data_IF_575276143571
#
_entry.id   IF_575276143571
#
_cell.length_a   1.000
_cell.length_b   1.000
_cell.length_c   1.000
_cell.angle_alpha   90.00
_cell.angle_beta   90.00
_cell.angle_gamma   90.00
#
_symmetry.space_group_name_H-M   'P 1'
#
loop_
_entity.id
_entity.type
_entity.pdbx_description
1 polymer ?
#
# COMPACT_ATOMS: atom_id res chain seq x y z
N UNK A 1 6.05 -9.55 1.12
CA UNK A 1 4.86 -10.74 0.17
C UNK A 1 3.54 -10.21 0.32
N UNK A 2 2.77 -10.41 -0.84
CA UNK A 2 1.31 -10.53 -0.68
C UNK A 2 0.22 -11.26 -0.89
N UNK A 3 -0.07 -11.82 0.14
CA UNK A 3 -1.02 -13.46 -0.45
C UNK A 3 -2.50 -13.23 -0.52
N UNK A 4 -3.45 -12.84 -1.47
CA UNK A 4 -4.38 -12.55 -1.77
C UNK A 4 -5.68 -13.88 -2.23
N UNK A 5 -6.92 -13.65 -1.96
CA UNK A 5 -7.73 -14.38 -2.42
C UNK A 5 -9.16 -13.56 -2.64
N UNK A 6 -10.17 -14.02 -2.95
CA UNK A 6 -11.41 -13.57 -2.99
C UNK A 6 -12.30 -14.53 -2.50
N UNK A 7 -13.23 -13.82 -2.16
CA UNK A 7 -14.57 -14.94 -0.87
C UNK A 7 -15.72 -14.67 -0.82
N UNK A 8 -16.65 -14.98 -0.91
CA UNK A 8 -17.72 -15.01 -0.56
C UNK A 8 -18.44 -15.47 0.89
N UNK A 9 -19.29 -14.86 1.56
CA UNK A 9 -20.17 -15.64 2.80
C UNK A 9 -18.96 -14.78 4.18
N UNK A 10 -18.32 -13.38 3.67
CA UNK A 10 -17.74 -13.00 4.71
C UNK A 10 -18.77 -12.39 5.93
N UNK A 11 -18.58 -12.53 6.87
CA UNK A 11 -19.59 -12.24 7.68
C UNK A 11 -19.30 -10.15 8.45
N UNK A 12 -19.56 -9.49 7.16
CA UNK A 12 -19.26 -8.03 7.54
C UNK A 12 -20.08 -7.40 6.83
N UNK A 13 -19.95 -6.24 6.88
CA UNK A 13 -20.48 -5.38 6.53
C UNK A 13 -19.94 -4.93 4.98
N UNK A 14 -20.49 -4.20 3.37
CA UNK A 14 -19.97 -4.44 2.29
C UNK A 14 -19.53 -3.08 2.07
N UNK A 15 -19.89 -2.41 2.95
CA UNK A 15 -19.49 -0.29 2.76
C UNK A 15 -17.83 -0.07 3.71
N UNK A 16 -17.18 -1.51 4.49
CA UNK A 16 -16.19 -0.85 5.37
C UNK A 16 -14.91 -2.16 4.81
N UNK A 17 -13.79 -0.95 4.74
CA UNK A 17 -12.64 -1.98 4.39
C UNK A 17 -12.41 -2.01 5.98
N UNK A 18 -11.31 -3.43 5.92
CA UNK A 18 -10.68 -3.44 7.08
C UNK A 18 -9.30 -3.48 6.61
N UNK A 19 -7.85 -2.87 7.43
CA UNK A 19 -6.74 -2.74 7.59
C UNK A 19 -6.37 -3.34 8.97
N UNK A 20 -5.10 -4.13 9.17
CA UNK A 20 -4.74 -4.56 10.21
C UNK A 20 -3.38 -5.07 10.22
N UNK A 21 -2.31 -4.11 10.78
CA UNK A 21 -0.77 -4.78 10.69
C UNK A 21 -0.82 -5.08 12.33
N UNK A 22 -0.06 -6.39 12.05
CA UNK A 22 0.83 -6.41 13.26
C UNK A 22 2.03 -6.41 13.60
N UNK A 23 2.41 -5.14 14.27
CA UNK A 23 3.87 -4.85 14.08
C UNK A 23 4.62 -5.78 14.76
N UNK A 24 3.76 -6.53 16.04
CA UNK A 24 5.13 -7.44 17.02
C UNK A 24 5.48 -8.95 15.73
N UNK A 25 4.69 -9.36 14.68
CA UNK A 25 5.25 -10.22 13.30
C UNK A 25 5.62 -9.65 11.65
N UNK A 26 5.07 -8.32 11.90
CA UNK A 26 5.81 -7.57 10.78
C UNK A 26 5.05 -7.69 9.83
N UNK A 27 3.58 -8.42 10.10
CA UNK A 27 2.48 -8.52 9.18
C UNK A 27 1.09 -7.68 8.82
N UNK A 28 0.18 -7.78 7.90
CA UNK A 28 -0.69 -6.91 7.75
C UNK A 28 -1.73 -8.20 7.18
N UNK A 29 -2.90 -7.73 7.82
CA UNK A 29 -4.52 -8.18 6.93
C UNK A 29 -5.61 -7.33 6.59
N UNK A 30 -6.18 -7.69 5.68
CA UNK A 30 -6.95 -6.90 5.09
C UNK A 30 -8.40 -7.58 4.37
N UNK A 31 -9.56 -6.76 4.65
CA UNK A 31 -10.80 -7.13 4.27
C UNK A 31 -11.03 -6.25 3.14
N UNK A 32 -10.96 -5.88 2.21
CA UNK A 32 -11.94 -4.92 0.91
C UNK A 32 -13.20 -5.80 0.66
N UNK A 33 -14.14 -5.03 0.28
CA UNK A 33 -15.53 -5.68 -0.02
C UNK A 33 -15.54 -4.76 -1.63
N UNK A 34 -16.39 -6.22 -2.55
CA UNK A 34 -15.86 -6.05 -3.85
C UNK A 34 -17.20 -6.06 -4.11
N UNK A 35 -18.43 -5.60 -4.90
CA UNK A 35 -19.56 -5.54 -5.51
C UNK A 35 -19.99 -7.36 -5.79
N UNK A 36 -21.23 -7.59 -5.13
CA UNK A 36 -22.13 -8.86 -5.07
C UNK A 36 -21.68 -9.30 -3.95
N UNK A 37 -21.33 -8.87 -3.09
CA UNK A 37 -21.15 -10.04 -1.18
C UNK A 37 -20.02 -10.44 -1.60
N UNK A 38 -19.04 -9.99 -2.31
CA UNK A 38 -17.85 -10.25 -2.67
C UNK A 38 -16.54 -10.18 -1.71
N UNK A 39 -15.43 -10.57 -1.29
CA UNK A 39 -14.45 -9.64 -0.76
C UNK A 39 -13.09 -9.98 -0.97
N UNK A 40 -12.38 -9.26 -0.73
CA UNK A 40 -10.57 -9.36 -1.41
C UNK A 40 -10.35 -9.27 0.21
N UNK A 41 -9.47 -10.98 0.39
CA UNK A 41 -8.99 -10.83 1.49
C UNK A 41 -7.12 -11.18 0.99
N UNK A 42 -6.37 -10.23 2.22
CA UNK A 42 -5.11 -10.13 1.69
C UNK A 42 -4.52 -10.50 2.81
N UNK A 43 -3.32 -11.05 2.99
CA UNK A 43 -2.11 -11.03 4.00
C UNK A 43 -0.77 -10.87 3.27
N UNK A 44 0.25 -9.87 4.15
CA UNK A 44 1.35 -9.26 4.20
C UNK A 44 2.22 -9.91 5.04
N UNK A 45 3.18 -10.73 4.74
CA UNK A 45 4.39 -10.57 5.46
C UNK A 45 5.96 -10.42 4.89
N UNK A 46 7.08 -10.55 5.65
CA UNK A 46 8.03 -10.22 5.05
C UNK A 46 8.10 -11.20 4.31
N UNK A 47 8.77 -11.41 2.83
CA UNK A 47 9.83 -12.37 2.29
C UNK A 47 10.93 -12.96 2.76
N UNK A 48 11.08 -12.86 4.08
CA UNK A 48 12.23 -13.93 4.70
C UNK A 48 11.49 -14.89 5.36
N UNK A 49 9.87 -15.23 5.56
CA UNK A 49 9.31 -15.95 5.60
C UNK A 49 9.51 -17.44 4.84
N UNK A 50 10.12 -17.25 3.45
CA UNK A 50 10.66 -18.68 2.69
C UNK A 50 9.74 -19.04 2.69
N UNK A 51 8.45 -18.85 2.68
CA UNK A 51 6.86 -19.04 1.98
C UNK A 51 6.63 -18.14 0.87
N UNK A 52 5.68 -19.17 -0.42
CA UNK A 52 4.77 -18.55 -1.25
C UNK A 52 3.24 -19.11 -1.29
N UNK A 53 2.07 -18.79 -0.77
CA UNK A 53 0.92 -19.34 -0.84
C UNK A 53 0.19 -18.96 -2.30
N UNK A 54 -0.19 -20.26 -2.70
CA UNK A 54 -0.47 -20.02 -4.06
C UNK A 54 -1.51 -21.32 -4.00
N UNK A 55 -2.48 -21.25 -4.86
CA UNK A 55 -3.19 -22.46 -5.24
C UNK A 55 -4.26 -22.99 -4.40
N UNK A 56 -5.22 -23.71 -4.24
CA UNK A 56 -6.45 -23.85 -3.24
C UNK A 56 -6.05 -24.91 -2.47
N UNK A 57 -4.74 -25.43 -2.20
CA UNK A 57 -3.92 -26.34 -0.85
C UNK A 57 -3.21 -25.22 0.29
N UNK A 58 -3.10 -23.92 -0.10
CA UNK A 58 -2.71 -22.89 0.94
C UNK A 58 -3.39 -22.57 0.76
N UNK A 59 -5.22 -22.40 0.76
CA UNK A 59 -6.03 -21.45 1.74
C UNK A 59 -6.30 -21.66 3.05
N UNK A 60 -6.33 -22.99 3.41
CA UNK A 60 -5.97 -23.12 4.87
C UNK A 60 -5.01 -22.48 5.85
N UNK A 61 -3.72 -22.54 5.13
CA UNK A 61 -2.61 -21.88 5.96
C UNK A 61 -2.98 -19.89 5.20
N UNK A 62 -3.24 -19.55 4.61
CA UNK A 62 -3.67 -18.40 4.43
C UNK A 62 -5.15 -17.47 5.66
N UNK A 63 -5.73 -18.35 5.48
CA UNK A 63 -6.49 -18.15 7.04
C UNK A 63 -5.95 -18.51 8.60
N UNK A 64 -4.90 -19.01 8.38
CA UNK A 64 -4.34 -19.10 9.58
C UNK A 64 -3.44 -17.94 10.11
N UNK A 65 -2.60 -17.42 9.16
CA UNK A 65 -1.99 -16.38 8.93
C UNK A 65 -2.42 -15.49 9.15
N UNK A 66 -3.68 -14.97 8.69
CA UNK A 66 -4.71 -14.07 8.63
C UNK A 66 -5.29 -14.03 9.67
N UNK A 67 -5.51 -15.66 10.85
CA UNK A 67 -6.18 -15.44 11.95
C UNK A 67 -4.66 -14.53 13.04
N UNK A 68 -3.85 -15.60 12.91
CA UNK A 68 -2.37 -14.96 13.43
C UNK A 68 -2.52 -13.52 13.66
N UNK A 69 -2.22 -12.65 12.04
CA UNK A 69 -1.92 -11.43 12.15
C UNK A 69 -3.25 -10.77 12.34
N UNK A 70 -4.52 -11.00 12.05
CA UNK A 70 -5.67 -10.09 12.79
C UNK A 70 -6.85 -10.69 13.28
N UNK A 71 -6.20 -11.35 14.75
CA UNK A 71 -7.43 -12.03 15.51
C UNK A 71 -8.64 -11.90 15.65
N UNK A 72 -8.74 -10.23 15.78
CA UNK A 72 -9.87 -9.55 16.15
C UNK A 72 -11.08 -10.04 14.51
N UNK A 73 -10.15 -9.63 13.44
CA UNK A 73 -10.95 -9.58 12.30
C UNK A 73 -11.21 -11.09 11.98
N UNK A 74 -10.35 -12.25 12.35
CA UNK A 74 -10.46 -13.92 12.15
C UNK A 74 -11.66 -14.02 12.27
N UNK A 75 -12.64 -13.93 13.13
CA UNK A 75 -14.19 -14.65 12.71
C UNK A 75 -15.48 -14.20 12.04
N UNK A 76 -14.62 -13.14 10.81
CA UNK A 76 -15.15 -12.33 9.84
C UNK A 76 -15.22 -13.23 8.48
N UNK A 77 -14.13 -13.98 8.53
CA UNK A 77 -13.78 -15.24 8.12
C UNK A 77 -14.91 -16.70 8.57
N UNK A 78 -15.23 -16.89 8.75
CA UNK A 78 -16.40 -17.92 10.06
C UNK A 78 -17.10 -18.23 8.78
N UNK A 79 -16.90 -19.09 8.07
CA UNK A 79 -17.56 -19.45 7.13
C UNK A 79 -17.69 -19.11 5.50
N UNK A 80 -16.56 -18.30 5.73
CA UNK A 80 -16.12 -17.84 4.54
C UNK A 80 -15.82 -18.77 2.99
N UNK A 81 -16.00 -18.66 1.75
CA UNK A 81 -16.10 -19.79 0.58
C UNK A 81 -15.21 -18.73 -0.07
N UNK A 82 -13.73 -19.43 -0.60
CA UNK A 82 -13.19 -19.29 -1.92
C UNK A 82 -14.09 -19.37 -2.99
N UNK A 83 -13.87 -18.10 -4.11
CA UNK A 83 -14.42 -18.25 -5.27
C UNK A 83 -13.29 -17.62 -6.82
N UNK A 84 -12.37 -17.76 -5.91
CA UNK A 84 -10.97 -17.40 -7.14
C UNK A 84 -9.61 -17.77 -6.37
N UNK A 85 -8.43 -18.30 -7.48
CA UNK A 85 -7.38 -18.44 -6.99
C UNK A 85 -6.94 -17.46 -5.92
N UNK A 86 -6.10 -18.73 -4.64
CA UNK A 86 -5.13 -17.47 -3.66
C UNK A 86 -3.59 -17.75 -4.72
N UNK A 87 -3.13 -16.55 -4.94
CA UNK A 87 -2.10 -16.04 -5.37
C UNK A 87 -1.53 -14.80 -4.81
N UNK A 88 -0.01 -15.10 -4.62
CA UNK A 88 0.97 -14.20 -4.53
C UNK A 88 2.10 -13.29 -5.21
N UNK A 89 2.40 -11.84 -4.76
CA UNK A 89 2.97 -11.34 -5.06
C UNK A 89 3.90 -10.27 -4.42
N UNK A 90 5.16 -9.83 -5.47
CA UNK A 90 5.80 -8.96 -4.40
C UNK A 90 5.40 -7.39 -4.34
N UNK A 91 5.67 -7.04 -2.81
CA UNK A 91 5.01 -6.01 -3.15
C UNK A 91 5.84 -4.60 -2.53
N UNK A 92 6.59 -4.68 -3.17
CA UNK A 92 7.76 -3.91 -3.03
C UNK A 92 7.49 -2.62 -3.78
N UNK A 93 8.03 -1.49 -3.54
CA UNK A 93 7.95 0.15 -4.37
C UNK A 93 9.06 -0.33 -5.73
N UNK A 94 8.77 -0.18 -6.82
CA UNK A 94 9.65 -0.11 -7.97
C UNK A 94 9.18 1.12 -9.05
N UNK A 95 10.08 1.88 -9.25
CA UNK A 95 10.06 2.90 -10.44
C UNK A 95 11.11 3.58 -11.00
N UNK A 96 10.69 3.78 -12.29
CA UNK A 96 12.49 4.14 -13.46
C UNK A 96 12.01 5.95 -13.24
N UNK A 97 13.42 5.77 -12.93
CA UNK A 97 13.59 7.38 -12.97
C UNK A 97 13.57 8.63 -14.46
N UNK A 98 12.91 9.55 -14.18
CA UNK A 98 12.46 9.66 -15.22
C UNK A 98 12.04 9.02 -16.56
N UNK A 99 10.53 8.73 -16.10
CA UNK A 99 10.08 7.76 -17.34
C UNK A 99 10.01 8.61 -18.55
N UNK A 100 10.27 9.10 -19.12
CA UNK A 100 10.36 9.15 -20.46
C UNK A 100 11.29 9.81 -21.37
N UNK A 101 11.63 8.68 -22.52
CA UNK A 101 12.43 8.50 -22.96
C UNK A 101 11.98 8.83 -24.82
N UNK A 102 12.60 9.22 -25.70
CA UNK A 102 12.38 9.53 -27.14
C UNK A 102 10.94 9.28 -27.47
N UNK A 103 10.41 10.16 -26.93
CA UNK A 103 8.70 9.91 -27.65
C UNK A 103 8.03 9.38 -26.97
N UNK A 104 8.58 8.20 -25.97
CA UNK A 104 7.82 7.10 -24.95
C UNK A 104 7.21 7.65 -23.52
N UNK A 105 6.49 7.91 -23.17
CA UNK A 105 6.73 8.18 -22.04
C UNK A 105 5.79 6.82 -21.45
N UNK A 106 6.02 6.29 -20.31
CA UNK A 106 5.44 5.41 -19.64
C UNK A 106 4.70 5.94 -18.18
N UNK A 107 3.61 5.22 -18.12
CA UNK A 107 2.48 5.43 -17.16
C UNK A 107 2.45 4.91 -16.22
N UNK A 108 1.55 4.78 -15.37
CA UNK A 108 0.76 3.55 -14.16
C UNK A 108 2.12 2.64 -13.82
N UNK A 109 1.60 1.10 -13.56
CA UNK A 109 2.75 0.28 -12.93
C UNK A 109 4.04 0.02 -13.79
N UNK A 110 4.02 0.72 -14.91
CA UNK A 110 5.24 0.68 -16.30
C UNK A 110 5.90 1.62 -16.16
N UNK A 111 5.38 2.85 -14.99
CA UNK A 111 6.34 3.83 -15.06
C UNK A 111 6.43 3.70 -12.85
N UNK A 112 6.11 3.46 -12.15
CA UNK A 112 6.23 2.52 -10.99
C UNK A 112 4.82 2.19 -10.14
N UNK A 113 5.20 1.09 -9.25
CA UNK A 113 4.76 0.14 -8.37
C UNK A 113 4.43 0.85 -6.92
N UNK A 114 3.92 1.28 -6.26
CA UNK A 114 3.84 1.45 -4.94
C UNK A 114 3.52 -0.34 -3.95
N UNK A 115 3.71 0.04 -2.91
CA UNK A 115 3.39 -0.94 -1.60
C UNK A 115 1.59 -0.88 -1.90
N UNK A 116 1.03 -1.83 -1.96
CA UNK A 116 -0.32 -2.08 -2.00
C UNK A 116 -1.04 -2.19 -1.07
N UNK A 117 -0.37 -1.90 0.13
CA UNK A 117 -1.14 -1.74 1.23
C UNK A 117 -1.33 -0.44 1.51
N UNK A 118 -0.91 1.08 1.25
CA UNK A 118 -0.94 2.01 0.98
C UNK A 118 -2.10 2.21 0.04
N UNK A 119 -2.34 1.44 -0.84
CA UNK A 119 -3.92 1.72 -1.56
C UNK A 119 -3.64 2.45 -3.36
N UNK A 120 -2.19 2.96 -3.27
CA UNK A 120 -2.26 4.57 -4.13
C UNK A 120 -2.12 4.23 -5.67
N UNK A 121 -1.83 2.49 -5.92
CA UNK A 121 -1.08 2.65 -7.40
C UNK A 121 -2.29 3.13 -8.48
N UNK A 122 -3.98 2.95 -7.91
CA UNK A 122 -4.58 3.23 -9.41
C UNK A 122 -4.51 5.03 -9.32
N UNK A 123 -4.67 5.69 -8.06
CA UNK A 123 -4.99 6.95 -7.91
C UNK A 123 -3.27 7.83 -8.30
N UNK A 124 -2.18 7.10 -8.41
CA UNK A 124 -0.98 7.57 -9.39
C UNK A 124 -1.21 7.05 -10.39
N UNK A 125 -1.53 6.14 -11.20
CA UNK A 125 -1.90 6.03 -12.74
C UNK A 125 -2.54 6.89 -13.40
N UNK A 126 -4.08 7.60 -12.24
CA UNK A 126 -5.11 8.36 -13.04
C UNK A 126 -3.97 9.89 -12.99
N UNK A 127 -3.65 10.12 -11.91
CA UNK A 127 -2.23 11.15 -11.73
C UNK A 127 -1.54 10.99 -13.15
N UNK A 128 -0.25 10.38 -13.32
CA UNK A 128 0.21 10.19 -14.44
C UNK A 128 -0.51 10.39 -16.19
N UNK A 129 -1.79 9.86 -15.92
CA UNK A 129 -2.46 10.24 -17.28
C UNK A 129 -2.99 11.77 -17.60
N UNK A 130 -3.66 12.20 -16.05
CA UNK A 130 -3.82 13.74 -16.40
C UNK A 130 -2.80 14.53 -16.30
N UNK A 131 -1.13 14.32 -15.61
CA UNK A 131 -0.28 15.33 -15.80
C UNK A 131 0.29 15.02 -17.11
N UNK A 132 0.39 14.23 -17.54
CA UNK A 132 0.94 13.48 -19.04
C UNK A 132 0.35 14.57 -20.21
N UNK A 133 -1.60 14.42 -20.02
CA UNK A 133 -1.84 14.92 -20.71
C UNK A 133 -2.07 16.48 -20.70
N UNK A 134 -2.13 17.16 -19.12
CA UNK A 134 -1.98 18.36 -19.11
C UNK A 134 -0.85 19.38 -19.86
N UNK A 135 0.18 18.63 -19.74
CA UNK A 135 1.44 18.47 -20.25
C UNK A 135 1.76 18.81 -21.91
N UNK A 136 0.79 17.72 -22.53
CA UNK A 136 0.69 17.85 -23.70
C UNK A 136 -0.02 18.42 -25.05
N UNK A 137 -1.35 19.20 -23.89
CA UNK A 137 -2.25 20.16 -24.78
C UNK A 137 -1.64 21.46 -24.42
N UNK A 138 -0.39 21.82 -23.15
CA UNK A 138 0.26 23.10 -23.04
C UNK A 138 1.10 23.41 -23.59
N UNK A 139 1.57 22.23 -23.86
CA UNK A 139 2.88 22.62 -25.38
C UNK A 139 2.78 21.87 -27.09
N UNK A 140 3.47 22.47 -27.87
CA UNK A 140 3.11 22.11 -29.10
C UNK A 140 4.48 21.04 -29.19
N UNK A 141 5.85 20.81 -28.36
CA UNK A 141 6.33 20.53 -28.26
C UNK A 141 6.59 19.38 -27.60
N UNK A 142 6.14 18.03 -27.62
CA UNK A 142 5.75 16.72 -27.16
C UNK A 142 7.36 16.15 -26.28
N UNK A 143 8.49 16.19 -26.77
CA UNK A 143 10.27 15.72 -26.60
C UNK A 143 9.38 16.57 -24.83
N UNK A 144 9.43 17.41 -25.07
CA UNK A 144 9.95 19.10 -24.07
C UNK A 144 8.45 18.62 -22.56
N UNK A 145 7.28 18.27 -23.17
CA UNK A 145 6.35 17.57 -22.49
C UNK A 145 6.03 16.69 -21.96
N UNK A 146 6.96 15.67 -22.67
CA UNK A 146 7.33 13.86 -21.73
C UNK A 146 8.30 14.59 -20.54
N UNK A 147 9.44 15.60 -21.13
CA UNK A 147 10.56 15.32 -19.67
C UNK A 147 9.68 16.63 -18.46
N UNK A 148 8.67 17.09 -19.14
CA UNK A 148 7.45 17.74 -18.11
C UNK A 148 6.94 16.95 -16.90
N UNK A 149 6.36 16.11 -17.77
CA UNK A 149 5.67 15.05 -17.22
C UNK A 149 6.67 14.30 -16.60
N UNK A 150 7.51 13.30 -16.64
CA UNK A 150 8.49 12.65 -16.11
C UNK A 150 9.49 13.45 -14.50
N UNK A 151 9.38 14.81 -15.13
CA UNK A 151 10.45 15.31 -13.67
C UNK A 151 9.04 15.47 -12.61
N UNK A 152 7.56 16.04 -13.11
CA UNK A 152 6.47 16.11 -11.96
C UNK A 152 5.93 14.51 -11.33
N UNK A 153 6.30 13.71 -12.03
CA UNK A 153 6.38 12.26 -11.54
C UNK A 153 7.34 12.03 -10.59
N UNK A 154 8.53 11.98 -10.91
CA UNK A 154 9.58 11.76 -10.11
C UNK A 154 9.46 12.55 -8.74
N UNK A 155 8.84 13.65 -8.77
CA UNK A 155 8.22 14.97 -7.88
C UNK A 155 7.11 13.98 -6.57
N UNK A 156 6.22 13.49 -7.46
CA UNK A 156 5.08 13.32 -6.67
C UNK A 156 5.13 11.58 -6.20
N UNK A 157 6.06 10.86 -7.10
CA UNK A 157 6.44 9.42 -6.30
C UNK A 157 7.25 9.68 -5.38
N UNK A 158 7.97 10.31 -5.38
CA UNK A 158 9.23 10.14 -4.45
C UNK A 158 8.19 10.28 -2.48
N UNK A 159 7.37 11.48 -2.82
CA UNK A 159 6.41 11.63 -1.64
C UNK A 159 6.12 10.56 -1.46
N UNK A 160 5.44 9.84 -2.09
CA UNK A 160 4.66 8.65 -1.90
C UNK A 160 5.36 7.21 -1.33
N UNK A 161 6.28 7.21 -1.51
CA UNK A 161 7.63 6.09 -1.64
C UNK A 161 8.25 6.42 -0.48
N UNK A 162 8.57 8.10 0.11
CA UNK A 162 8.83 8.18 1.23
C UNK A 162 7.68 7.86 2.51
N UNK A 163 6.87 7.70 2.18
CA UNK A 163 5.49 7.67 3.08
C UNK A 163 5.03 6.48 3.56
N UNK A 164 5.44 5.76 2.26
CA UNK A 164 5.17 3.89 2.44
C UNK A 164 6.27 3.40 3.56
N UNK A 165 8.02 4.58 3.00
CA UNK A 165 9.07 4.09 3.72
C UNK A 165 8.75 3.93 5.62
N UNK A 166 8.51 5.26 5.51
CA UNK A 166 7.91 5.69 7.06
C UNK A 166 6.95 4.67 7.40
N UNK A 167 5.53 4.53 7.09
CA UNK A 167 4.65 3.56 7.48
C UNK A 167 5.36 2.32 7.65
N UNK A 168 6.16 1.54 7.06
CA UNK A 168 6.65 0.28 6.98
C UNK A 168 7.70 0.54 8.25
N UNK A 169 8.43 1.43 8.56
CA UNK A 169 9.55 1.87 9.83
C UNK A 169 8.28 1.26 11.12
N UNK A 170 7.29 2.30 11.07
CA UNK A 170 6.47 2.36 12.84
C UNK A 170 5.83 0.77 12.43
N UNK A 171 5.06 0.38 11.13
CA UNK A 171 4.17 -0.69 11.18
C UNK A 171 4.67 -2.13 10.92
N UNK A 172 5.94 -2.34 10.12
CA UNK A 172 6.30 -3.67 9.60
C UNK A 172 7.34 -4.13 9.93
N UNK A 173 8.59 -3.07 10.02
CA UNK A 173 9.77 -3.45 10.33
C UNK A 173 10.51 -3.98 11.96
N UNK A 174 11.01 -5.44 11.95
CA UNK A 174 10.95 -6.34 13.20
C UNK A 174 12.54 -5.69 13.47
N UNK A 175 13.08 -4.51 13.30
CA UNK A 175 14.67 -4.55 13.94
C UNK A 175 14.52 -3.87 15.46
N UNK A 176 15.54 -4.12 16.42
CA UNK A 176 15.15 -3.31 17.39
C UNK A 176 15.23 -1.46 17.50
N UNK A 177 15.78 -0.87 16.95
CA UNK A 177 15.31 0.52 16.47
C UNK A 177 13.77 0.23 16.10
N UNK A 178 13.63 0.16 15.09
CA UNK A 178 12.20 -0.23 14.71
C UNK A 178 11.01 -0.21 15.96
N UNK A 179 11.02 -0.95 16.83
CA UNK A 179 10.88 -1.45 18.19
C UNK A 179 10.67 0.08 19.18
N UNK A 180 12.03 0.39 19.15
CA UNK A 180 11.94 1.61 19.87
C UNK A 180 11.41 2.93 19.57
N UNK A 181 11.31 3.05 17.92
CA UNK A 181 10.44 3.97 17.45
C UNK A 181 8.87 3.78 17.39
N UNK A 182 8.49 2.77 17.41
CA UNK A 182 7.16 2.02 17.89
C UNK A 182 6.47 2.52 19.24
N UNK A 183 7.91 2.29 20.22
CA UNK A 183 7.30 2.54 21.89
C UNK A 183 7.38 3.98 21.92
N UNK A 184 7.62 4.63 21.27
CA UNK A 184 7.67 6.02 21.18
C UNK A 184 6.31 6.58 20.42
N UNK A 185 6.65 6.08 18.95
CA UNK A 185 5.38 6.80 17.89
C UNK A 185 4.04 6.13 18.64
N UNK A 186 3.76 5.04 18.26
CA UNK A 186 2.21 4.45 18.76
C UNK A 186 1.34 5.27 19.23
N UNK A 187 2.03 5.53 20.98
CA UNK A 187 0.81 5.67 21.96
C UNK A 187 0.28 7.62 21.71
N UNK A 188 1.53 7.79 21.26
CA UNK A 188 1.14 9.64 20.41
C UNK A 188 0.13 9.60 19.13
N UNK A 189 0.27 8.74 18.16
CA UNK A 189 -0.87 8.17 17.12
C UNK A 189 -1.90 7.32 17.32
N UNK A 190 -2.14 6.35 18.85
CA UNK A 190 -3.31 6.50 19.60
C UNK A 190 -4.01 7.66 19.73
N UNK A 191 -3.17 8.77 20.74
CA UNK A 191 -3.75 9.83 20.92
C UNK A 191 -4.42 10.78 20.00
N UNK A 192 -3.63 10.72 19.24
CA UNK A 192 -4.11 11.71 17.46
C UNK A 192 -3.40 11.15 16.67
N UNK A 193 -4.02 10.62 15.95
CA UNK A 193 -4.34 9.47 14.55
C UNK A 193 -3.97 10.27 13.52
N UNK A 194 -3.77 12.32 13.85
CA UNK A 194 -3.36 12.72 12.53
C UNK A 194 -2.09 12.92 12.65
N UNK A 195 -1.17 11.98 13.18
CA UNK A 195 -0.19 12.35 13.03
C UNK A 195 0.59 11.01 12.43
N UNK A 196 -0.29 10.30 11.86
CA UNK A 196 -0.02 9.76 10.53
C UNK A 196 -0.11 10.39 8.98
N UNK A 197 0.67 10.75 8.28
CA UNK A 197 0.55 11.35 7.08
C UNK A 197 -0.27 10.88 6.38
N UNK A 198 -1.76 11.69 6.30
CA UNK A 198 -2.60 11.59 5.57
C UNK A 198 -2.42 11.42 4.11
N UNK A 199 -1.28 10.79 3.14
CA UNK A 199 -1.26 10.48 2.21
C UNK A 199 -2.21 9.57 1.12
N UNK A 200 -2.93 8.57 1.99
CA UNK A 200 -3.51 7.55 1.37
C UNK A 200 -5.04 8.07 1.12
N UNK A 201 -5.24 9.33 1.82
CA UNK A 201 -6.61 9.79 1.53
C UNK A 201 -6.38 11.24 0.00
N UNK A 202 -5.12 12.12 1.01
CA UNK A 202 -4.88 13.29 -0.11
C UNK A 202 -3.96 13.33 -0.95
N UNK A 203 -3.46 11.84 -0.96
CA UNK A 203 -2.01 11.87 -2.04
C UNK A 203 -0.79 13.11 -1.66
N UNK A 204 -0.07 12.87 -2.68
CA UNK A 204 1.28 13.71 -2.72
C UNK A 204 1.33 15.43 -2.66
N UNK A 205 0.33 15.32 -2.73
CA UNK A 205 0.09 17.15 -2.95
C UNK A 205 0.29 17.80 -1.26
N UNK A 206 -0.05 17.06 -0.04
CA UNK A 206 0.67 17.45 1.35
C UNK A 206 2.07 17.50 1.19
N UNK A 207 2.34 18.16 2.15
CA UNK A 207 3.72 18.48 2.76
C UNK A 207 4.43 16.99 3.10
N UNK A 208 5.79 16.47 3.08
CA UNK A 208 6.18 15.06 3.60
C UNK A 208 7.38 15.99 3.89
N UNK A 209 8.10 16.78 4.92
CA UNK A 209 9.01 17.27 5.30
C UNK A 209 9.44 17.09 6.83
N UNK A 210 9.92 17.08 7.20
CA UNK A 210 11.19 16.88 8.79
C UNK A 210 9.85 17.25 9.49
N UNK A 211 9.36 18.60 9.50
CA UNK A 211 8.38 18.15 10.34
C UNK A 211 7.22 17.29 10.80
N UNK A 212 6.63 16.91 9.47
CA UNK A 212 5.57 15.76 9.21
C UNK A 212 6.39 14.70 9.72
N UNK A 213 7.65 14.34 9.66
CA UNK A 213 8.44 12.78 9.92
C UNK A 213 8.54 12.86 11.52
N UNK A 214 9.05 13.53 11.96
CA UNK A 214 9.26 14.39 13.58
C UNK A 214 7.63 14.12 14.16
N UNK A 215 6.43 14.48 13.86
CA UNK A 215 5.51 14.14 14.42
C UNK A 215 5.03 12.90 14.40
N UNK A 216 5.41 11.90 12.87
CA UNK A 216 5.10 11.08 12.93
C UNK A 216 5.70 10.40 13.81
N UNK A 217 7.20 10.25 13.94
CA UNK A 217 7.82 9.16 14.84
C UNK A 217 7.54 9.71 15.97
N UNK A 218 6.90 10.48 17.04
CA UNK A 218 7.24 11.29 18.02
C UNK A 218 8.23 11.68 18.40
N UNK A 219 8.92 12.22 17.59
CA UNK A 219 10.13 13.27 18.06
C UNK A 219 9.73 14.63 18.56
N UNK A 220 8.33 15.05 18.27
CA UNK A 220 7.81 16.52 18.67
C UNK A 220 6.36 16.12 19.05
#
# INVERSE_FOLDING_TARGET
MLSGVVLKSVATREDIAFVQYNPELGTVATIFPQPKGHFRVYVGYPSTMNYRLQGSGDVKLLFSEFARTAPVLAPFLSGAECIGPLASFEADDFWVTHPYRNGVALIGDAAATSDPTGGQGMAISFRDARVLRDHLLASPDWDRAGHAYASEHDDYFAKCHTATVWQRQVFQEQTPEARLRRQKAMPLIAEDPTRVPDYLFSGPDLPMDDGVRARFFGEV
#
